data_IF_020199535276
#
_entry.id   IF_020199535276
#
_cell.length_a   1.000
_cell.length_b   1.000
_cell.length_c   1.000
_cell.angle_alpha   90.00
_cell.angle_beta   90.00
_cell.angle_gamma   90.00
#
_symmetry.space_group_name_H-M   'P 1'
#
loop_
_entity.id
_entity.type
_entity.pdbx_description
1 polymer ?
#
# COMPACT_ATOMS: atom_id res chain seq x y z
N UNK A 1 11.22 -21.00 -3.57
CA UNK A 1 10.13 -20.32 -3.27
C UNK A 1 9.60 -21.10 -1.94
N UNK A 2 10.30 -20.54 -1.12
CA UNK A 2 9.90 -21.16 0.45
C UNK A 2 8.32 -21.43 0.37
N UNK A 3 7.64 -20.20 0.36
CA UNK A 3 6.28 -19.85 -0.03
C UNK A 3 5.73 -20.94 -0.69
N UNK A 4 6.11 -21.83 -1.53
CA UNK A 4 5.89 -22.95 -2.29
C UNK A 4 5.74 -24.07 -1.49
N UNK A 5 6.03 -23.89 -0.58
CA UNK A 5 6.28 -25.31 0.69
C UNK A 5 5.11 -25.55 0.79
N UNK A 6 4.81 -27.11 1.98
CA UNK A 6 3.51 -26.63 3.21
C UNK A 6 4.41 -26.41 4.45
N UNK A 7 3.92 -25.53 5.03
CA UNK A 7 4.29 -24.43 6.45
C UNK A 7 3.35 -25.56 7.54
N UNK A 8 3.89 -25.37 8.81
CA UNK A 8 3.50 -26.40 9.91
C UNK A 8 3.64 -25.47 10.98
N UNK A 9 2.66 -25.07 11.61
CA UNK A 9 2.59 -24.56 12.81
C UNK A 9 3.69 -25.31 14.05
N UNK A 10 4.46 -24.18 14.75
CA UNK A 10 5.43 -24.68 16.07
C UNK A 10 4.38 -24.78 17.12
N UNK A 11 5.23 -25.51 18.24
CA UNK A 11 4.51 -25.66 19.53
C UNK A 11 4.71 -24.37 20.26
N UNK A 12 5.53 -23.13 19.81
CA UNK A 12 5.99 -22.01 20.08
C UNK A 12 5.22 -21.03 19.51
N UNK A 13 3.99 -21.40 18.37
CA UNK A 13 3.30 -20.55 18.03
C UNK A 13 4.15 -19.86 16.37
N UNK A 14 5.20 -20.08 16.19
CA UNK A 14 5.54 -19.91 14.64
C UNK A 14 5.35 -20.86 13.74
N UNK A 15 5.87 -20.53 12.83
CA UNK A 15 5.96 -21.57 11.65
C UNK A 15 7.33 -22.11 10.78
N UNK A 16 6.81 -23.43 10.78
CA UNK A 16 8.43 -24.15 10.06
C UNK A 16 8.08 -24.63 8.44
N UNK A 17 8.88 -24.69 7.83
CA UNK A 17 8.79 -25.04 6.67
C UNK A 17 9.00 -26.45 6.47
N UNK A 18 8.48 -27.20 5.90
CA UNK A 18 8.63 -28.68 6.00
C UNK A 18 9.45 -29.47 4.77
N UNK A 19 10.15 -28.06 3.82
CA UNK A 19 10.56 -28.71 2.28
C UNK A 19 10.14 -29.55 1.67
N UNK A 20 8.92 -30.08 1.77
CA UNK A 20 7.92 -30.72 1.00
C UNK A 20 6.80 -29.79 0.06
N UNK A 21 7.18 -29.57 -1.40
CA UNK A 21 5.70 -28.92 -2.25
C UNK A 21 4.60 -29.20 -1.99
N UNK A 22 3.48 -28.36 -2.07
CA UNK A 22 2.16 -27.73 -1.66
C UNK A 22 1.64 -28.36 -2.76
N UNK A 23 1.50 -29.80 -3.15
CA UNK A 23 0.73 -30.56 -4.24
C UNK A 23 -0.20 -29.59 -4.66
N UNK A 24 -1.17 -29.17 -4.19
CA UNK A 24 -2.30 -28.65 -4.10
C UNK A 24 -2.16 -27.06 -5.43
N UNK A 25 -1.47 -26.71 -5.00
CA UNK A 25 -1.02 -25.48 -5.65
C UNK A 25 -0.74 -24.46 -4.79
N UNK A 26 -0.45 -23.41 -5.02
CA UNK A 26 -0.23 -22.15 -3.88
C UNK A 26 -0.72 -20.86 -5.23
N UNK A 27 -1.89 -19.99 -4.64
CA UNK A 27 -2.13 -18.44 -5.37
C UNK A 27 -0.76 -18.16 -5.90
N UNK A 28 -0.75 -17.93 -7.07
CA UNK A 28 0.31 -16.54 -7.61
C UNK A 28 0.88 -15.69 -6.94
N UNK A 29 -0.34 -15.02 -6.02
CA UNK A 29 0.03 -13.96 -5.54
C UNK A 29 0.73 -14.23 -4.51
N UNK A 30 1.12 -15.34 -3.83
CA UNK A 30 1.52 -15.38 -2.50
C UNK A 30 3.06 -15.67 -3.06
N UNK A 31 3.51 -16.28 -4.54
CA UNK A 31 4.88 -16.74 -4.72
C UNK A 31 5.13 -14.79 -5.26
N UNK A 32 4.68 -14.22 -5.31
CA UNK A 32 5.02 -12.90 -5.94
C UNK A 32 5.42 -11.77 -4.71
N UNK A 33 4.64 -12.60 -3.81
CA UNK A 33 5.76 -11.65 -2.66
C UNK A 33 7.06 -12.21 -2.23
N UNK A 34 7.59 -13.12 -2.30
CA UNK A 34 8.81 -13.71 -2.08
C UNK A 34 9.60 -13.87 -3.42
N UNK A 35 9.04 -13.50 -4.59
CA UNK A 35 9.89 -12.94 -6.13
C UNK A 35 10.15 -11.77 -5.56
N UNK A 36 9.21 -10.73 -5.56
CA UNK A 36 9.30 -9.50 -5.47
C UNK A 36 10.35 -9.15 -4.26
N UNK A 37 10.65 -10.17 -3.33
CA UNK A 37 11.51 -9.50 -2.26
C UNK A 37 12.82 -10.41 -2.60
N UNK A 38 12.82 -11.20 -4.12
CA UNK A 38 14.58 -11.37 -4.15
C UNK A 38 14.98 -10.54 -5.03
N UNK A 39 14.40 -9.64 -5.64
CA UNK A 39 14.92 -8.75 -6.46
C UNK A 39 15.14 -7.78 -5.84
N UNK A 40 14.77 -7.62 -4.38
CA UNK A 40 15.11 -6.34 -3.66
C UNK A 40 16.70 -6.42 -2.82
N UNK A 41 16.88 -5.43 -2.86
CA UNK A 41 18.82 -5.47 -2.34
C UNK A 41 18.47 -5.83 -0.70
N UNK A 42 19.26 -6.89 -0.60
CA UNK A 42 19.26 -7.40 1.02
C UNK A 42 19.56 -5.88 2.23
N UNK A 43 19.49 -6.30 3.15
CA UNK A 43 19.15 -5.27 4.09
C UNK A 43 18.92 -3.75 4.27
N UNK A 44 18.89 -3.39 3.13
CA UNK A 44 18.86 -1.60 2.43
C UNK A 44 17.98 -1.48 1.31
N UNK A 45 17.51 -2.81 0.61
CA UNK A 45 16.36 -2.69 -0.08
C UNK A 45 15.33 -2.43 -0.02
N UNK A 46 14.21 -1.77 -0.35
CA UNK A 46 12.82 -1.74 0.07
C UNK A 46 11.71 -2.13 -1.32
N UNK A 47 10.36 -2.68 -1.42
CA UNK A 47 9.68 -2.73 -2.08
C UNK A 47 8.39 -2.28 -1.58
N UNK A 48 7.74 -1.76 -2.08
CA UNK A 48 5.83 -1.82 -2.05
C UNK A 48 5.06 -2.69 -2.89
N UNK A 49 4.21 -3.45 -2.40
CA UNK A 49 3.69 -4.71 -2.83
C UNK A 49 1.65 -4.18 -2.85
N UNK A 50 1.22 -4.25 -3.94
CA UNK A 50 0.19 -4.09 -3.61
C UNK A 50 -0.76 -5.82 -3.71
N UNK A 51 -1.36 -6.09 -2.37
CA UNK A 51 -2.05 -7.26 -2.19
C UNK A 51 -3.84 -7.55 -2.51
N UNK A 52 -3.76 -8.18 -2.28
CA UNK A 52 -5.69 -8.79 -1.59
C UNK A 52 -5.15 -8.97 -0.23
N UNK A 53 -6.23 -8.18 0.69
CA UNK A 53 -6.31 -7.81 2.19
C UNK A 53 -6.33 -9.48 2.77
N UNK A 54 -6.57 -10.75 2.12
CA UNK A 54 -7.18 -11.82 2.54
C UNK A 54 -5.67 -12.40 2.60
N UNK A 55 -4.72 -11.87 2.17
CA UNK A 55 -3.37 -12.45 2.63
C UNK A 55 -2.69 -12.39 4.10
N UNK A 56 -3.35 -10.76 4.73
CA UNK A 56 -3.29 -10.40 6.09
C UNK A 56 -4.16 -10.70 6.37
N UNK A 57 -5.54 -11.25 6.38
CA UNK A 57 -6.73 -11.25 7.89
C UNK A 57 -6.17 -12.50 7.84
N UNK A 58 -6.83 -13.52 6.49
CA UNK A 58 -7.08 -14.76 6.61
C UNK A 58 -6.42 -16.05 7.61
N UNK A 59 -6.88 -16.56 8.29
CA UNK A 59 -5.99 -17.24 9.51
C UNK A 59 -5.43 -18.70 8.60
N UNK A 60 -5.74 -18.85 7.67
CA UNK A 60 -5.06 -19.88 6.98
C UNK A 60 -3.86 -19.54 6.61
N UNK A 61 -3.64 -18.70 6.13
CA UNK A 61 -2.60 -17.16 5.55
C UNK A 61 -1.06 -17.09 6.48
N UNK A 62 -1.59 -17.60 8.17
CA UNK A 62 -0.81 -16.32 9.14
C UNK A 62 0.65 -17.12 8.48
N UNK A 63 1.03 -18.35 8.06
CA UNK A 63 2.60 -18.74 7.63
C UNK A 63 3.11 -17.97 6.55
N UNK A 64 2.33 -17.02 5.45
CA UNK A 64 2.75 -16.14 5.28
C UNK A 64 3.09 -14.37 5.64
N UNK A 65 2.91 -14.01 6.72
CA UNK A 65 2.59 -13.55 7.69
C UNK A 65 3.92 -13.86 8.15
N UNK A 66 4.12 -14.77 8.73
CA UNK A 66 5.05 -15.38 9.20
C UNK A 66 6.43 -15.44 8.80
N UNK A 67 6.38 -15.80 7.44
CA UNK A 67 7.10 -15.56 6.49
C UNK A 67 7.63 -14.10 6.22
N UNK A 68 6.73 -13.38 5.97
CA UNK A 68 7.18 -11.76 5.73
C UNK A 68 7.68 -10.97 6.95
N UNK A 69 7.48 -11.20 8.18
CA UNK A 69 7.70 -10.88 9.80
C UNK A 69 9.59 -11.57 9.77
N UNK A 70 9.79 -12.91 8.99
CA UNK A 70 10.99 -13.49 9.55
C UNK A 70 11.94 -12.71 8.35
N UNK A 71 11.48 -12.30 7.40
CA UNK A 71 12.41 -11.92 6.28
C UNK A 71 12.59 -10.65 5.69
N UNK A 72 11.21 -9.71 6.33
CA UNK A 72 11.06 -8.69 5.94
C UNK A 72 11.27 -7.58 7.08
N UNK A 73 11.42 -6.55 7.30
CA UNK A 73 10.98 -5.32 8.33
C UNK A 73 10.04 -4.63 7.04
N UNK A 74 8.55 -4.61 8.15
CA UNK A 74 7.33 -3.58 7.42
C UNK A 74 7.40 -2.11 7.99
N UNK A 75 7.33 -1.47 6.71
CA UNK A 75 7.79 -0.15 7.20
C UNK A 75 6.60 0.62 7.32
N UNK A 76 5.43 0.33 6.56
CA UNK A 76 4.02 0.53 6.20
C UNK A 76 3.00 -0.87 5.86
N UNK A 77 2.03 -0.68 6.41
CA UNK A 77 0.51 -1.04 6.16
C UNK A 77 -0.33 -0.80 5.97
N UNK A 78 -1.16 -0.22 4.45
CA UNK A 78 -2.18 0.79 4.00
C UNK A 78 -2.97 0.02 3.56
N UNK A 79 -4.49 0.09 4.22
CA UNK A 79 -6.10 0.05 3.58
C UNK A 79 -6.25 0.78 2.62
N UNK A 80 -6.42 -0.07 1.47
CA UNK A 80 -7.15 1.00 0.38
C UNK A 80 -8.56 0.56 -0.40
N UNK A 81 -9.30 1.60 -0.56
CA UNK A 81 -10.49 1.31 -1.12
C UNK A 81 -10.95 0.65 -2.28
N UNK A 82 -11.85 -0.27 -2.84
CA UNK A 82 -11.55 -1.26 -3.59
C UNK A 82 -11.86 -0.09 -4.54
N UNK A 83 -12.61 0.93 -4.50
CA UNK A 83 -13.50 1.42 -6.01
C UNK A 83 -12.34 2.12 -6.88
N UNK A 84 -10.82 2.13 -6.93
CA UNK A 84 -10.00 2.66 -7.87
C UNK A 84 -9.68 1.11 -8.91
N UNK A 85 -10.27 -0.07 -8.25
CA UNK A 85 -9.78 -1.17 -8.80
C UNK A 85 -10.81 -1.49 -9.60
N UNK A 86 -12.44 -1.41 -9.02
CA UNK A 86 -13.51 -1.88 -9.58
C UNK A 86 -13.55 -1.90 -11.32
N UNK A 87 -13.28 -0.84 -11.47
CA UNK A 87 -13.10 -0.92 -13.29
C UNK A 87 -12.26 -1.80 -13.84
N UNK A 88 -11.17 -1.98 -14.35
CA UNK A 88 -10.51 -2.22 -14.41
C UNK A 88 -10.39 -4.09 -14.28
N UNK A 89 -10.94 -4.29 -12.73
CA UNK A 89 -11.24 -5.95 -12.34
C UNK A 89 -12.32 -6.44 -13.30
N UNK A 90 -12.85 -5.28 -13.23
CA UNK A 90 -14.59 -6.16 -13.80
C UNK A 90 -14.18 -6.07 -15.27
N UNK A 91 -13.58 -5.08 -16.19
CA UNK A 91 -13.24 -5.61 -17.51
C UNK A 91 -11.97 -6.79 -17.78
N UNK A 92 -11.73 -7.21 -17.10
CA UNK A 92 -10.81 -8.74 -16.65
C UNK A 92 -11.80 -9.97 -16.62
N UNK A 93 -12.95 -9.73 -16.10
CA UNK A 93 -13.96 -10.97 -15.82
C UNK A 93 -13.52 -11.39 -14.42
N UNK A 94 -12.96 -10.41 -13.51
CA UNK A 94 -12.22 -10.66 -11.87
C UNK A 94 -13.38 -10.37 -10.97
N UNK A 95 -13.41 -10.69 -10.21
CA UNK A 95 -13.99 -10.34 -8.68
C UNK A 95 -13.00 -9.11 -8.26
N UNK A 96 -13.39 -7.76 -7.59
CA UNK A 96 -12.79 -6.95 -6.75
C UNK A 96 -12.81 -7.44 -6.02
N UNK A 97 -11.45 -7.74 -5.13
CA UNK A 97 -10.79 -7.69 -3.41
C UNK A 97 -10.40 -6.48 -3.06
N UNK A 98 -11.22 -6.48 -1.52
CA UNK A 98 -9.99 -5.49 -1.00
C UNK A 98 -8.66 -5.47 -1.30
N UNK A 99 -7.84 -4.39 -1.48
CA UNK A 99 -6.53 -4.36 -1.29
C UNK A 99 -5.39 -3.41 -0.79
N UNK A 100 -4.56 -4.15 0.01
CA UNK A 100 -3.60 -3.54 0.98
C UNK A 100 -2.44 -3.04 0.69
N UNK A 101 -1.61 -2.53 0.80
CA UNK A 101 -0.41 -2.13 0.35
C UNK A 101 0.69 -2.06 1.49
N UNK A 102 1.54 -2.86 0.91
CA UNK A 102 2.60 -3.43 2.25
C UNK A 102 3.92 -2.63 1.76
N UNK A 103 4.29 -1.82 2.58
CA UNK A 103 6.11 -1.62 2.21
C UNK A 103 6.82 -2.12 3.04
N UNK A 104 8.07 -2.33 2.63
CA UNK A 104 8.49 -3.28 3.35
C UNK A 104 10.24 -3.03 2.94
N UNK A 105 11.07 -3.40 3.76
CA UNK A 105 12.71 -3.25 3.89
C UNK A 105 12.67 -5.08 3.60
N UNK A 106 13.79 -5.36 3.10
CA UNK A 106 13.90 -6.79 2.60
C UNK A 106 15.17 -7.25 3.89
N UNK A 107 15.02 -7.78 4.87
CA UNK A 107 16.26 -8.34 6.19
C UNK A 107 17.98 -8.73 5.02
N UNK A 108 19.04 -8.24 5.75
CA UNK A 108 20.10 -8.94 5.46
C UNK A 108 19.96 -10.49 5.85
N UNK A 109 21.61 -11.10 5.61
CA UNK A 109 21.30 -12.60 6.29
C UNK A 109 22.04 -12.32 7.58
N UNK A 110 22.59 -11.11 7.87
CA UNK A 110 23.14 -11.57 9.44
C UNK A 110 21.72 -11.18 10.07
N UNK A 111 21.07 -10.29 9.70
CA UNK A 111 19.55 -10.22 10.50
C UNK A 111 18.86 -11.35 10.29
N UNK A 112 18.82 -12.42 9.54
CA UNK A 112 18.31 -13.42 9.62
C UNK A 112 19.14 -14.13 10.31
N UNK A 113 19.92 -14.16 10.43
CA UNK A 113 21.21 -15.05 12.08
C UNK A 113 21.18 -15.04 13.20
N UNK A 114 20.46 -13.46 12.97
CA UNK A 114 20.30 -12.89 14.61
C UNK A 114 18.86 -13.44 15.11
N UNK A 115 18.33 -14.16 15.73
CA UNK A 115 17.50 -14.53 17.04
C UNK A 115 16.69 -13.65 17.61
N UNK A 116 17.54 -12.32 18.04
CA UNK A 116 16.98 -10.88 18.30
C UNK A 116 16.15 -10.02 17.12
N UNK A 117 15.08 -10.04 17.05
CA UNK A 117 14.24 -8.94 16.31
C UNK A 117 14.35 -7.77 17.20
N UNK A 118 15.11 -6.84 16.59
CA UNK A 118 14.95 -5.03 16.92
C UNK A 118 13.29 -4.98 17.15
N UNK A 119 13.21 -4.06 18.43
CA UNK A 119 11.54 -2.99 17.49
C UNK A 119 11.33 -1.93 16.98
N UNK A 120 10.47 -2.03 16.19
CA UNK A 120 10.50 -1.10 15.43
C UNK A 120 8.87 -0.68 14.94
N UNK A 121 8.89 0.65 14.51
CA UNK A 121 7.55 0.92 14.78
C UNK A 121 7.15 1.03 13.21
N UNK A 122 5.73 0.56 13.02
CA UNK A 122 5.27 0.26 11.71
C UNK A 122 4.23 1.42 11.07
N UNK A 123 3.97 2.43 10.60
CA UNK A 123 3.54 3.29 9.70
C UNK A 123 2.22 2.16 9.42
N UNK A 124 0.89 2.60 9.76
CA UNK A 124 -0.68 2.36 9.72
C UNK A 124 -1.18 3.00 9.10
N UNK A 125 -2.15 2.76 8.25
CA UNK A 125 -3.34 3.79 7.83
C UNK A 125 -4.29 2.99 7.19
N UNK A 126 -5.32 3.80 7.08
CA UNK A 126 -6.62 3.23 6.50
C UNK A 126 -7.32 4.48 5.44
N UNK A 127 -7.29 4.22 4.20
CA UNK A 127 -7.64 5.19 3.16
C UNK A 127 -9.24 4.71 3.02
N UNK A 128 -10.00 5.57 3.05
CA UNK A 128 -11.16 5.57 2.90
C UNK A 128 -11.96 6.18 1.53
N UNK A 129 -11.54 6.87 0.54
CA UNK A 129 -11.52 7.49 -0.89
C UNK A 129 -9.99 8.19 -0.90
N UNK A 130 -10.49 6.92 -2.56
CA UNK A 130 -9.08 7.28 -3.43
C UNK A 130 -9.47 7.55 -4.86
N UNK A 131 -10.38 8.81 -4.78
CA UNK A 131 -10.41 9.96 -6.04
C UNK A 131 -11.09 9.58 -6.72
N UNK A 132 -12.09 8.57 -6.43
CA UNK A 132 -12.94 7.56 -7.89
C UNK A 132 -14.33 7.09 -6.85
N UNK A 133 -15.14 6.57 -7.46
CA UNK A 133 -16.58 6.38 -6.92
C UNK A 133 -16.39 4.76 -7.77
N UNK A 134 -17.36 3.89 -7.11
CA UNK A 134 -17.55 2.67 -7.51
C UNK A 134 -17.71 2.49 -9.04
N UNK A 135 -18.17 3.35 -9.85
CA UNK A 135 -18.49 2.94 -11.27
C UNK A 135 -16.86 4.04 -11.72
N UNK A 136 -15.98 4.24 -11.24
CA UNK A 136 -15.12 5.04 -11.98
C UNK A 136 -14.92 6.64 -12.19
N UNK A 137 -16.09 7.37 -11.97
CA UNK A 137 -16.31 8.80 -11.85
C UNK A 137 -15.11 9.30 -10.62
N UNK A 138 -14.64 10.57 -10.94
CA UNK A 138 -14.07 11.33 -10.25
C UNK A 138 -14.98 11.63 -8.73
N UNK A 139 -14.50 11.37 -7.80
CA UNK A 139 -14.93 11.86 -6.49
C UNK A 139 -14.48 12.92 -5.93
N UNK A 140 -15.15 14.14 -5.61
CA UNK A 140 -15.23 15.54 -5.16
C UNK A 140 -15.73 15.21 -3.42
N UNK A 141 -14.82 15.97 -2.97
CA UNK A 141 -14.79 16.66 -1.68
C UNK A 141 -16.26 17.16 -1.26
N UNK A 142 -17.54 16.76 -0.05
CA UNK A 142 -18.38 17.18 0.44
C UNK A 142 -18.56 17.54 1.59
N UNK A 143 -19.05 18.48 1.84
CA UNK A 143 -19.17 19.02 3.42
C UNK A 143 -20.61 18.17 4.03
N UNK A 144 -21.09 17.89 5.49
CA UNK A 144 -21.63 17.00 6.00
C UNK A 144 -23.21 16.86 5.47
N UNK A 145 -23.77 18.28 5.19
CA UNK A 145 -24.80 18.14 4.58
C UNK A 145 -25.10 17.18 3.12
N UNK A 146 -23.98 17.36 2.79
CA UNK A 146 -23.97 16.40 1.58
C UNK A 146 -23.27 17.31 -0.04
N UNK A 147 -23.32 18.91 0.24
CA UNK A 147 -23.19 19.71 -0.39
C UNK A 147 -21.66 19.88 -1.06
N UNK A 148 -21.22 20.05 -2.65
CA UNK A 148 -19.99 20.04 -2.77
C UNK A 148 -18.99 20.86 -2.83
N UNK A 149 -18.36 21.02 -2.08
CA UNK A 149 -17.29 22.13 -1.45
C UNK A 149 -16.22 22.64 -2.95
N UNK A 150 -16.76 23.99 -3.03
CA UNK A 150 -15.58 24.88 -3.89
C UNK A 150 -14.76 25.44 -3.59
N UNK A 151 -13.74 25.52 -3.97
CA UNK A 151 -12.57 25.91 -3.40
C UNK A 151 -12.28 27.03 -4.37
N UNK A 152 -11.72 28.24 -3.29
CA UNK A 152 -10.81 29.32 -4.35
C UNK A 152 -9.66 28.95 -4.50
N UNK A 153 -8.97 28.81 -5.74
CA UNK A 153 -7.13 28.42 -5.89
C UNK A 153 -6.75 29.76 -6.99
N UNK A 154 -5.56 30.05 -6.08
CA UNK A 154 -5.17 31.05 -7.01
C UNK A 154 -4.21 30.18 -8.04
N UNK A 155 -4.44 30.57 -9.31
CA UNK A 155 -4.12 29.90 -10.50
C UNK A 155 -2.92 30.96 -11.09
N UNK A 156 -1.85 30.29 -11.36
CA UNK A 156 -0.93 30.96 -12.08
C UNK A 156 -0.58 30.49 -13.87
N UNK A 157 -1.63 31.59 -14.83
CA UNK A 157 -1.83 31.76 -16.18
C UNK A 157 -0.50 32.61 -16.57
N UNK A 158 0.63 31.97 -17.72
CA UNK A 158 1.02 32.51 -18.24
C UNK A 158 0.56 32.86 -19.75
N UNK A 159 0.33 34.35 -20.03
CA UNK A 159 -0.41 34.86 -21.11
C UNK A 159 0.46 35.17 -22.18
N UNK A 160 0.53 34.69 -23.26
CA UNK A 160 1.55 35.57 -24.40
C UNK A 160 0.62 36.47 -24.78
N UNK A 161 0.83 37.96 -24.44
CA UNK A 161 0.29 39.03 -25.89
C UNK A 161 1.28 39.84 -26.45
N UNK A 162 1.21 39.58 -27.50
CA UNK A 162 2.18 40.76 -28.35
C UNK A 162 3.58 39.94 -28.86
N UNK A 163 3.90 38.62 -27.96
CA UNK A 163 5.45 38.39 -27.60
C UNK A 163 5.73 38.38 -26.17
N UNK A 164 5.19 38.82 -25.39
CA UNK A 164 5.53 39.25 -24.39
C UNK A 164 5.15 38.36 -23.60
N UNK A 165 5.77 37.26 -22.58
CA UNK A 165 4.94 35.99 -21.55
C UNK A 165 4.47 37.13 -20.30
N UNK A 166 3.04 37.67 -20.06
CA UNK A 166 2.69 38.37 -18.89
C UNK A 166 2.51 37.03 -17.88
N UNK A 167 3.02 36.88 -16.37
CA UNK A 167 2.35 36.11 -15.24
C UNK A 167 1.07 36.53 -14.87
N UNK A 168 0.11 36.14 -14.66
CA UNK A 168 -1.16 36.72 -14.04
C UNK A 168 -1.98 36.02 -13.15
N UNK A 169 -2.10 36.30 -11.59
CA UNK A 169 -2.23 35.16 -10.90
C UNK A 169 -3.98 35.70 -11.09
N UNK A 170 -4.67 34.79 -10.92
CA UNK A 170 -6.37 34.92 -11.17
C UNK A 170 -6.88 33.49 -9.55
N UNK A 171 -7.98 33.81 -9.23
CA UNK A 171 -8.49 33.14 -8.32
C UNK A 171 -9.35 32.49 -8.87
N UNK A 172 -9.51 31.29 -9.34
CA UNK A 172 -10.40 30.33 -10.13
C UNK A 172 -11.81 29.40 -8.87
N UNK A 173 -12.67 28.70 -8.70
CA UNK A 173 -13.82 28.78 -8.34
C UNK A 173 -13.48 27.11 -9.05
N UNK A 174 -12.76 26.40 -7.79
CA UNK A 174 -12.53 24.57 -8.28
C UNK A 174 -13.06 23.55 -7.45
N UNK A 175 -13.33 22.22 -8.43
CA UNK A 175 -13.76 21.31 -7.28
C UNK A 175 -12.31 20.56 -7.23
N UNK A 176 -12.14 20.23 -5.52
CA UNK A 176 -11.16 18.96 -4.95
C UNK A 176 -11.45 17.48 -5.39
N UNK A 177 -11.10 16.86 -6.19
CA UNK A 177 -10.78 15.42 -5.63
C UNK A 177 -10.87 14.56 -4.23
N UNK A 178 -11.71 13.93 -3.72
CA UNK A 178 -11.78 13.61 -2.38
C UNK A 178 -10.98 11.99 -2.55
N UNK A 179 -9.96 12.56 -2.61
CA UNK A 179 -8.21 11.33 -2.32
C UNK A 179 -7.73 11.43 -1.49
N UNK A 180 -7.45 10.85 -0.86
CA UNK A 180 -6.60 10.72 0.94
C UNK A 180 -5.22 10.21 0.49
N UNK A 181 -4.64 9.61 -0.80
CA UNK A 181 -3.45 8.99 -0.59
C UNK A 181 -2.27 10.09 -0.67
N UNK A 182 -2.68 11.29 -0.93
CA UNK A 182 -1.63 12.06 -0.99
C UNK A 182 -1.22 12.94 0.52
N UNK A 183 -2.59 12.64 1.58
CA UNK A 183 -2.71 12.82 2.82
C UNK A 183 -1.57 11.90 3.14
N UNK A 184 -1.69 10.35 3.49
CA UNK A 184 -1.50 9.38 3.80
C UNK A 184 0.08 9.30 3.45
N UNK A 185 0.57 9.88 2.10
CA UNK A 185 1.88 9.27 1.27
C UNK A 185 2.55 10.69 2.06
N UNK A 186 2.41 11.74 2.85
CA UNK A 186 2.88 12.64 3.82
C UNK A 186 3.21 12.53 5.04
N UNK A 187 2.11 11.57 5.49
CA UNK A 187 2.13 11.36 7.04
C UNK A 187 3.15 10.46 7.16
N UNK A 188 3.32 9.00 6.12
CA UNK A 188 3.98 8.40 5.74
C UNK A 188 5.65 8.55 5.84
N UNK A 189 5.60 10.16 5.15
CA UNK A 189 6.92 10.81 5.12
C UNK A 189 7.40 11.18 6.16
N UNK A 190 6.44 11.88 7.17
CA UNK A 190 6.39 12.35 8.63
C UNK A 190 6.99 11.29 9.49
N UNK A 191 6.29 10.45 9.38
CA UNK A 191 6.61 9.17 10.31
C UNK A 191 8.13 8.52 10.21
N UNK A 192 8.42 8.46 8.54
CA UNK A 192 10.02 8.22 8.58
C UNK A 192 10.78 9.12 8.83
N UNK A 193 10.84 10.34 9.34
CA UNK A 193 11.08 11.57 9.79
C UNK A 193 11.35 11.13 11.43
N UNK A 194 10.20 11.41 11.87
CA UNK A 194 10.01 12.00 13.68
C UNK A 194 9.70 10.40 14.30
N UNK A 195 9.18 8.84 13.66
CA UNK A 195 9.06 7.96 14.34
C UNK A 195 7.10 7.63 14.86
N UNK A 196 6.80 9.12 14.29
CA UNK A 196 5.70 9.45 14.73
C UNK A 196 4.17 9.52 13.81
N UNK A 197 3.15 9.64 14.24
CA UNK A 197 2.23 10.23 13.25
C UNK A 197 1.63 11.18 14.11
N UNK A 198 1.85 12.49 13.02
CA UNK A 198 1.09 13.76 14.12
C UNK A 198 -0.53 12.96 13.81
N UNK A 199 -1.40 13.34 14.88
CA UNK A 199 -2.76 12.67 14.43
C UNK A 199 -3.41 14.13 13.93
#
# INVERSE_FOLDING_TARGET
YDLGHVWERDEAGGYRNTGNLNIGGIPPEVLFIERALQWVKPGTGRVAILLPDGVLGNPGDEYIRWWILRHCEVLASVDLPVEPFKVTVKEYGLTPALPSLLVLRRRSQEELINTEHPEYKVFMAVVDRAGVDARGNLLFQRAPDGEELIFDEEVIERVREGGIVAIRRTTRRNRRIHDELPLVAEKYREFRETGEVAS
#
